data_IF_354559389570
#
_entry.id   IF_354559389570
#
_cell.length_a   1.000
_cell.length_b   1.000
_cell.length_c   1.000
_cell.angle_alpha   90.00
_cell.angle_beta   90.00
_cell.angle_gamma   90.00
#
_symmetry.space_group_name_H-M   'P 1'
#
loop_
_entity.id
_entity.type
_entity.pdbx_description
1 polymer ?
#
# COMPACT_ATOMS: atom_id res chain seq x y z
N UNK A 1 -8.13 2.82 -1.57
CA UNK A 1 -8.50 2.43 -2.86
C UNK A 1 -7.82 2.30 -3.59
N UNK A 2 -7.24 1.38 -4.01
CA UNK A 2 -5.43 1.21 -4.61
C UNK A 2 -5.96 1.00 -5.75
N UNK A 3 -5.83 1.77 -6.75
CA UNK A 3 -5.67 2.26 -8.27
C UNK A 3 -4.41 2.39 -9.25
N UNK A 4 -3.57 1.62 -9.59
CA UNK A 4 -2.27 1.60 -10.12
C UNK A 4 -2.22 0.67 -10.79
N UNK A 5 -2.55 0.55 -11.93
CA UNK A 5 -2.45 -0.81 -13.35
C UNK A 5 -0.91 -1.20 -13.11
N UNK A 6 0.55 -0.44 -12.63
CA UNK A 6 1.48 -1.33 -12.22
C UNK A 6 1.39 -2.32 -11.09
N UNK A 7 0.84 -1.89 -9.96
CA UNK A 7 0.27 -2.73 -9.51
C UNK A 7 -0.09 -4.36 -9.36
N UNK A 8 -1.11 -4.81 -10.74
CA UNK A 8 -1.64 -5.26 -11.39
C UNK A 8 -0.90 -6.27 -11.74
N UNK A 9 0.57 -6.44 -11.96
CA UNK A 9 1.39 -7.34 -12.26
C UNK A 9 1.98 -7.53 -10.96
N UNK A 10 1.82 -6.71 -9.91
CA UNK A 10 2.46 -7.01 -8.35
C UNK A 10 1.67 -7.50 -7.79
N UNK A 11 0.47 -7.87 -8.16
CA UNK A 11 -0.72 -8.48 -6.93
C UNK A 11 -0.62 -10.18 -7.44
N UNK A 12 -0.64 -10.01 -9.03
CA UNK A 12 -0.67 -11.60 -9.32
C UNK A 12 -2.20 -12.27 -8.91
N UNK A 13 -1.79 -13.43 -8.51
CA UNK A 13 -3.14 -13.93 -7.66
C UNK A 13 -3.76 -13.45 -6.50
N UNK A 14 -3.42 -12.07 -6.02
CA UNK A 14 -4.25 -11.01 -5.68
C UNK A 14 -5.13 -10.16 -6.33
N UNK A 15 -5.62 -10.31 -7.65
CA UNK A 15 -6.20 -9.26 -8.26
C UNK A 15 -7.39 -10.37 -8.26
N UNK A 16 -8.14 -9.52 -9.12
CA UNK A 16 -8.65 -8.25 -8.07
C UNK A 16 -8.48 -7.75 -6.58
N UNK A 17 -8.04 -6.98 -6.48
CA UNK A 17 -7.68 -5.75 -5.40
C UNK A 17 -8.26 -4.56 -4.93
N UNK A 18 -9.07 -4.36 -6.00
CA UNK A 18 -9.79 -2.90 -6.35
C UNK A 18 -11.24 -3.16 -5.86
N UNK A 19 -11.11 -2.02 -4.33
CA UNK A 19 -12.26 -1.81 -3.70
C UNK A 19 -11.94 -3.08 -2.11
N UNK A 20 -10.80 -3.83 -2.01
CA UNK A 20 -10.48 -4.44 -0.78
C UNK A 20 -9.46 -3.24 -0.05
N UNK A 21 -9.85 -3.84 1.29
CA UNK A 21 -8.75 -2.72 2.24
C UNK A 21 -7.27 -2.94 2.18
N UNK A 22 -6.31 -2.58 2.04
CA UNK A 22 -4.81 -2.73 2.03
C UNK A 22 -4.46 -4.00 2.98
N UNK A 23 -5.16 -4.11 3.87
CA UNK A 23 -4.83 -5.25 5.07
C UNK A 23 -5.31 -6.58 4.79
N UNK A 24 -6.01 -6.40 4.30
CA UNK A 24 -6.97 -8.06 3.39
C UNK A 24 -5.99 -8.46 1.88
N UNK A 25 -5.49 -7.53 1.34
CA UNK A 25 -4.45 -7.93 0.04
C UNK A 25 -3.22 -8.07 0.49
N UNK A 26 -2.69 -7.34 1.51
CA UNK A 26 -0.99 -7.01 1.61
C UNK A 26 -1.23 -7.61 3.44
N UNK A 27 -1.77 -8.38 4.39
CA UNK A 27 -1.72 -8.75 5.63
C UNK A 27 -0.43 -8.61 5.74
N UNK A 28 0.45 -9.51 5.08
CA UNK A 28 1.69 -9.79 5.59
C UNK A 28 2.85 -8.49 5.48
N UNK A 29 2.80 -7.23 5.24
CA UNK A 29 3.27 -5.80 5.26
C UNK A 29 2.28 -5.06 6.17
N UNK A 30 0.85 -5.75 6.18
CA UNK A 30 0.17 -4.40 6.29
C UNK A 30 1.11 -3.88 7.84
N UNK A 31 1.16 -4.46 9.04
CA UNK A 31 1.22 -4.09 10.34
C UNK A 31 2.55 -3.42 10.58
N UNK A 32 3.45 -4.24 9.49
CA UNK A 32 5.02 -4.18 9.62
C UNK A 32 5.45 -2.54 8.42
N UNK A 33 4.65 -2.30 7.17
CA UNK A 33 4.83 -0.92 6.68
C UNK A 33 3.88 -0.23 6.56
N UNK A 34 2.82 -0.40 6.16
CA UNK A 34 1.60 -0.04 5.88
C UNK A 34 0.51 0.78 6.90
N UNK A 35 0.59 0.42 7.80
CA UNK A 35 -0.43 0.93 8.76
C UNK A 35 0.49 2.11 9.75
N UNK A 36 1.90 1.77 9.50
CA UNK A 36 2.66 2.74 9.91
C UNK A 36 2.63 4.23 9.33
N UNK A 37 2.71 3.54 7.88
CA UNK A 37 2.79 4.61 6.91
C UNK A 37 1.57 5.55 6.70
N UNK A 38 0.28 4.87 7.11
CA UNK A 38 -1.07 4.75 7.35
C UNK A 38 -1.19 5.75 8.84
N UNK A 39 -1.12 5.56 9.74
CA UNK A 39 -1.06 6.28 10.77
C UNK A 39 0.08 7.57 10.82
N UNK A 40 1.39 7.63 10.65
CA UNK A 40 1.64 8.99 10.04
C UNK A 40 1.51 9.56 9.26
N UNK A 41 1.00 9.26 7.64
CA UNK A 41 0.16 9.78 6.96
C UNK A 41 -1.04 11.03 7.61
N UNK A 42 -1.98 10.20 8.20
CA UNK A 42 -2.67 10.47 8.67
C UNK A 42 -2.69 11.87 9.38
N UNK A 43 -1.99 11.13 10.78
CA UNK A 43 -1.56 12.22 11.85
C UNK A 43 -0.88 13.47 11.63
N UNK A 44 0.28 13.51 10.57
CA UNK A 44 1.22 14.61 10.08
C UNK A 44 0.36 15.35 9.14
N UNK A 45 -0.52 14.44 7.80
CA UNK A 45 -0.98 14.93 6.80
C UNK A 45 0.09 15.23 5.79
N UNK A 46 1.17 14.55 5.69
CA UNK A 46 2.74 14.14 4.77
C UNK A 46 2.42 12.85 4.44
N UNK A 47 2.77 13.30 3.66
CA UNK A 47 3.14 11.70 2.43
C UNK A 47 4.41 11.21 2.72
N UNK A 48 4.68 9.84 2.52
CA UNK A 48 5.61 9.11 3.51
C UNK A 48 6.02 8.17 1.87
N UNK A 49 7.53 7.99 1.73
CA UNK A 49 8.09 7.44 0.89
C UNK A 49 8.93 6.03 1.20
N UNK A 50 9.07 4.91 1.24
CA UNK A 50 9.43 3.76 1.27
C UNK A 50 10.38 3.51 0.18
N UNK A 51 11.75 3.84 0.75
CA UNK A 51 12.79 3.50 -0.80
C UNK A 51 12.65 2.03 -0.89
N UNK A 52 13.56 1.52 -1.61
CA UNK A 52 13.43 -0.10 -2.17
C UNK A 52 14.01 -0.74 -1.13
N UNK A 53 12.80 -1.49 -0.74
CA UNK A 53 13.07 -2.22 0.31
C UNK A 53 12.77 -4.08 -0.07
N UNK A 54 13.44 -4.80 0.61
CA UNK A 54 13.26 -6.29 0.72
C UNK A 54 12.14 -6.58 0.66
N UNK A 55 10.82 -7.28 0.73
CA UNK A 55 9.87 -7.39 1.22
C UNK A 55 9.09 -8.75 0.49
N UNK A 56 9.08 -9.68 1.87
CA UNK A 56 8.72 -11.18 0.98
C UNK A 56 7.46 -10.91 1.07
N UNK A 57 6.90 -11.68 0.07
CA UNK A 57 5.30 -11.93 -0.21
C UNK A 57 5.40 -12.63 -0.38
N UNK A 58 3.85 -13.49 -0.24
CA UNK A 58 3.54 -15.40 -0.89
C UNK A 58 2.82 -14.95 -1.88
N UNK A 59 2.77 -15.46 -3.00
CA UNK A 59 2.51 -14.92 -4.69
C UNK A 59 2.37 -16.44 -5.04
N UNK A 60 1.66 -16.75 -5.87
CA UNK A 60 1.27 -17.83 -6.55
C UNK A 60 1.68 -19.17 -5.92
N UNK A 61 1.18 -19.28 -4.56
CA UNK A 61 1.93 -20.87 -3.82
C UNK A 61 3.29 -20.56 -3.23
N UNK A 62 4.35 -19.42 -3.22
CA UNK A 62 5.27 -19.62 -2.78
C UNK A 62 5.88 -18.34 -2.74
N UNK A 63 6.90 -17.89 -1.50
CA UNK A 63 7.32 -16.95 -1.18
C UNK A 63 8.24 -16.23 -2.26
N UNK A 64 8.21 -14.36 -2.24
CA UNK A 64 9.12 -14.37 -3.41
C UNK A 64 9.31 -13.05 -2.54
N UNK A 65 10.97 -12.95 -2.70
CA UNK A 65 11.76 -11.41 -2.60
C UNK A 65 11.15 -10.82 -3.69
N UNK A 66 10.64 -9.61 -3.15
CA UNK A 66 10.87 -8.33 -4.22
C UNK A 66 11.04 -7.15 -3.66
N UNK A 67 11.51 -6.06 -4.76
CA UNK A 67 11.89 -4.82 -4.19
C UNK A 67 10.92 -3.78 -5.20
N UNK A 68 10.41 -3.25 -3.98
CA UNK A 68 9.21 -1.88 -4.34
C UNK A 68 9.83 -0.84 -3.53
N UNK A 69 9.87 0.12 -4.45
CA UNK A 69 10.18 1.76 -3.85
C UNK A 69 7.92 1.97 -3.61
N UNK A 70 7.43 2.47 -2.66
CA UNK A 70 6.20 2.81 -1.84
C UNK A 70 5.64 4.25 -1.52
N UNK A 71 4.91 4.99 -2.38
CA UNK A 71 4.74 6.26 -1.68
C UNK A 71 3.47 6.40 -1.46
N UNK A 72 3.35 6.80 0.10
CA UNK A 72 2.17 7.07 0.45
C UNK A 72 1.52 8.26 0.21
N UNK A 73 0.40 8.69 -0.33
CA UNK A 73 0.35 10.49 -0.36
C UNK A 73 -1.22 10.55 0.57
N UNK A 74 -1.05 11.16 0.82
CA UNK A 74 -2.88 11.69 1.78
C UNK A 74 -3.44 12.49 0.64
N UNK A 75 -5.16 12.04 0.46
CA UNK A 75 -5.96 11.97 -0.16
C UNK A 75 -6.87 12.76 0.78
N UNK A 76 -6.61 14.35 0.65
CA UNK A 76 -7.63 14.98 1.55
C UNK A 76 -9.36 14.97 0.81
N UNK A 77 -9.89 15.19 2.00
CA UNK A 77 -11.33 15.79 0.99
C UNK A 77 -11.26 17.44 1.28
N UNK A 78 -12.39 17.86 0.80
CA UNK A 78 -13.17 19.47 0.58
C UNK A 78 -12.69 20.08 2.26
N UNK A 79 -12.94 19.08 3.06
CA UNK A 79 -13.30 19.76 4.80
C UNK A 79 -11.44 19.61 5.29
N UNK A 80 -10.83 19.40 4.47
CA UNK A 80 -8.97 19.39 4.84
C UNK A 80 -8.83 17.74 5.65
N UNK A 81 -9.97 16.88 5.70
CA UNK A 81 -9.53 15.54 6.33
C UNK A 81 -9.42 14.90 5.75
N UNK A 82 -8.41 14.11 5.80
CA UNK A 82 -7.32 12.81 5.24
C UNK A 82 -8.59 11.44 5.17
N UNK A 83 -9.48 11.18 3.56
CA UNK A 83 -10.04 10.07 3.91
C UNK A 83 -9.53 8.87 3.07
N UNK A 84 -8.44 8.71 2.28
CA UNK A 84 -7.63 7.62 1.97
C UNK A 84 -6.59 8.28 1.87
N UNK A 85 -5.79 7.30 1.21
CA UNK A 85 -4.23 7.44 0.93
C UNK A 85 -4.38 6.50 -0.52
N UNK A 86 -3.78 7.61 -1.30
CA UNK A 86 -2.69 7.32 -2.46
C UNK A 86 -1.64 6.33 -2.32
N UNK A 87 -1.67 5.15 -2.62
CA UNK A 87 -0.55 4.55 -3.00
C UNK A 87 0.26 4.46 -4.63
N UNK A 88 1.25 4.75 -5.07
CA UNK A 88 1.54 5.28 -5.99
C UNK A 88 3.01 4.50 -6.37
#
# INVERSE_FOLDING_TARGET
MLNNKAFTSILKTKHPALGKQAKDVWAEIYETHMGIAFNRTTTTGKGIYFSVQPILLQRDGYEEEVYFSLTFSPIFKSDGTICKLGLI
#
